data_IF_767273708464
#
_entry.id   IF_767273708464
#
_cell.length_a   1.000
_cell.length_b   1.000
_cell.length_c   1.000
_cell.angle_alpha   90.00
_cell.angle_beta   90.00
_cell.angle_gamma   90.00
#
_symmetry.space_group_name_H-M   'P 1'
#
loop_
_entity.id
_entity.type
_entity.pdbx_description
1 polymer ?
#
# COMPACT_ATOMS: atom_id res chain seq x y z
N UNK A 1 39.76 1.39 -29.80
CA UNK A 1 39.08 2.28 -29.97
C UNK A 1 37.03 2.56 -29.89
N UNK A 2 37.23 1.23 -29.28
CA UNK A 2 35.70 0.95 -29.19
C UNK A 2 34.64 1.67 -27.91
N UNK A 3 35.75 2.13 -26.48
CA UNK A 3 34.83 2.35 -25.48
C UNK A 3 34.70 3.96 -25.16
N UNK A 4 35.59 4.66 -26.15
CA UNK A 4 34.73 5.82 -26.33
C UNK A 4 33.55 6.44 -26.81
N UNK A 5 33.22 5.72 -27.27
CA UNK A 5 32.17 5.71 -28.41
C UNK A 5 30.62 5.14 -27.42
N UNK A 6 30.99 4.48 -26.55
CA UNK A 6 29.75 3.69 -26.06
C UNK A 6 29.44 5.02 -24.28
N UNK A 7 30.11 5.22 -23.96
CA UNK A 7 30.12 6.52 -23.35
C UNK A 7 29.45 7.98 -23.80
N UNK A 8 30.20 8.10 -24.76
CA UNK A 8 29.29 9.62 -25.44
C UNK A 8 27.64 9.02 -26.33
N UNK A 9 27.57 8.01 -26.22
CA UNK A 9 26.41 7.47 -26.77
C UNK A 9 24.86 7.14 -25.61
N UNK A 10 25.50 7.09 -24.40
CA UNK A 10 24.40 7.14 -22.99
C UNK A 10 24.79 8.18 -22.37
N UNK A 11 25.65 9.23 -22.50
CA UNK A 11 25.26 10.99 -22.24
C UNK A 11 24.65 11.54 -22.54
N UNK A 12 24.35 11.16 -23.98
CA UNK A 12 23.59 11.79 -25.41
C UNK A 12 21.80 11.48 -25.25
N UNK A 13 21.87 10.23 -24.57
CA UNK A 13 20.69 9.83 -24.25
C UNK A 13 19.88 10.41 -22.81
N UNK A 14 20.47 10.22 -22.22
CA UNK A 14 20.30 10.91 -20.98
C UNK A 14 20.41 12.55 -20.69
N UNK A 15 20.96 13.22 -21.64
CA UNK A 15 20.58 14.56 -21.85
C UNK A 15 19.10 15.28 -22.69
N UNK A 16 18.50 14.13 -23.57
CA UNK A 16 17.94 14.05 -24.34
C UNK A 16 16.64 13.59 -23.36
N UNK A 17 16.54 12.84 -22.58
CA UNK A 17 15.56 12.05 -21.81
C UNK A 17 15.40 13.17 -20.37
N UNK A 18 16.29 14.07 -20.10
CA UNK A 18 16.27 15.04 -19.23
C UNK A 18 15.76 16.72 -20.17
N UNK A 19 16.26 17.08 -21.33
CA UNK A 19 15.27 17.86 -21.98
C UNK A 19 13.93 17.74 -22.26
N UNK A 20 13.52 16.04 -22.85
CA UNK A 20 11.77 16.10 -22.85
C UNK A 20 11.21 15.94 -21.57
N UNK A 21 11.94 15.41 -20.32
CA UNK A 21 11.25 15.90 -19.10
C UNK A 21 10.72 17.22 -18.71
N UNK A 22 11.80 18.25 -18.98
CA UNK A 22 11.82 19.63 -18.73
C UNK A 22 10.97 20.06 -19.51
N UNK A 23 10.93 19.93 -20.68
CA UNK A 23 9.95 20.21 -22.16
C UNK A 23 8.62 19.68 -21.58
N UNK A 24 8.32 18.84 -21.26
CA UNK A 24 6.99 18.46 -21.57
C UNK A 24 6.44 18.57 -20.00
N UNK A 25 7.21 19.07 -18.97
CA UNK A 25 6.73 19.63 -17.47
C UNK A 25 6.44 20.85 -17.94
N UNK A 26 7.75 21.98 -18.59
CA UNK A 26 7.14 23.19 -18.99
C UNK A 26 5.89 23.18 -20.09
N UNK A 27 5.09 22.34 -20.68
CA UNK A 27 4.40 22.07 -21.48
C UNK A 27 3.08 22.46 -20.67
N UNK A 28 3.25 21.58 -19.52
CA UNK A 28 2.15 21.34 -18.96
C UNK A 28 2.08 22.28 -17.79
N UNK A 29 2.76 22.50 -17.52
CA UNK A 29 2.91 24.15 -16.88
C UNK A 29 3.07 25.12 -17.41
N UNK A 30 1.82 26.19 -17.75
CA UNK A 30 2.87 27.47 -18.30
C UNK A 30 3.53 28.19 -17.56
N UNK A 31 4.68 28.13 -17.57
CA UNK A 31 5.33 29.13 -16.31
C UNK A 31 5.77 30.44 -17.12
N UNK A 32 4.97 30.95 -17.04
CA UNK A 32 5.25 32.74 -17.32
C UNK A 32 6.47 33.06 -16.66
N UNK A 33 7.61 33.58 -17.42
CA UNK A 33 8.93 33.75 -17.23
C UNK A 33 9.13 34.79 -16.08
N UNK A 34 7.76 34.88 -15.25
CA UNK A 34 8.01 36.30 -14.15
C UNK A 34 7.60 35.45 -12.62
N UNK A 35 8.50 35.18 -11.88
CA UNK A 35 8.30 34.38 -10.52
C UNK A 35 7.89 32.96 -10.64
N UNK A 36 9.25 32.12 -10.83
CA UNK A 36 9.32 30.59 -11.25
C UNK A 36 8.98 30.66 -9.55
N UNK A 37 7.32 29.88 -9.17
CA UNK A 37 7.25 29.88 -7.90
C UNK A 37 7.53 28.75 -7.35
N UNK A 38 8.91 28.62 -6.40
CA UNK A 38 9.27 27.80 -5.83
C UNK A 38 8.82 26.56 -4.96
N UNK A 39 8.26 25.93 -5.23
CA UNK A 39 7.27 24.97 -4.46
C UNK A 39 8.15 23.93 -3.50
N UNK A 40 7.94 23.49 -2.61
CA UNK A 40 8.60 22.66 -1.93
C UNK A 40 9.49 21.28 -2.64
N UNK A 41 8.31 20.92 -3.35
CA UNK A 41 8.63 19.85 -4.17
C UNK A 41 9.85 19.80 -5.52
N UNK A 42 9.50 21.05 -5.70
CA UNK A 42 10.74 21.66 -6.53
C UNK A 42 12.28 21.92 -6.31
N UNK A 43 12.27 22.31 -5.04
CA UNK A 43 13.12 23.01 -4.07
C UNK A 43 13.60 21.60 -3.69
N UNK A 44 13.17 20.70 -3.26
CA UNK A 44 13.55 19.45 -2.75
C UNK A 44 14.39 18.15 -3.54
N UNK A 45 13.43 18.68 -4.88
CA UNK A 45 14.22 17.29 -6.26
C UNK A 45 15.33 18.15 -6.82
N UNK A 46 15.11 19.55 -6.97
CA UNK A 46 15.98 20.06 -8.20
C UNK A 46 16.65 21.31 -7.52
N UNK A 47 16.74 21.43 -5.90
CA UNK A 47 17.52 21.89 -4.93
C UNK A 47 16.77 24.20 -5.68
N UNK A 48 17.40 24.55 -4.42
CA UNK A 48 16.71 26.12 -4.98
C UNK A 48 16.90 27.16 -5.72
N UNK A 49 17.94 26.39 -6.80
CA UNK A 49 18.11 27.21 -7.74
C UNK A 49 17.71 26.15 -8.97
N UNK A 50 17.07 24.66 -8.92
CA UNK A 50 16.70 23.48 -10.13
C UNK A 50 17.90 23.35 -10.95
N UNK A 51 18.86 23.38 -9.97
CA UNK A 51 20.25 22.80 -11.02
C UNK A 51 20.33 21.29 -10.71
N UNK A 52 20.10 20.63 -9.48
CA UNK A 52 20.23 20.04 -9.41
C UNK A 52 19.41 18.54 -10.06
N UNK A 53 20.07 17.30 -9.77
CA UNK A 53 19.15 16.36 -10.53
C UNK A 53 18.83 15.09 -10.14
N UNK A 54 17.39 14.75 -10.24
CA UNK A 54 16.23 13.76 -9.43
C UNK A 54 16.89 12.24 -10.49
N UNK A 55 17.22 11.79 -9.99
CA UNK A 55 17.80 10.53 -10.39
C UNK A 55 16.48 9.32 -9.87
N UNK A 56 16.15 7.89 -10.46
CA UNK A 56 15.24 6.68 -10.34
C UNK A 56 15.52 6.20 -8.87
N UNK A 57 16.42 6.59 -8.76
CA UNK A 57 16.81 5.50 -7.12
C UNK A 57 16.59 7.09 -5.71
N UNK A 58 16.55 8.25 -5.90
CA UNK A 58 15.97 8.67 -5.49
C UNK A 58 14.91 9.62 -5.59
N UNK A 59 14.49 9.41 -6.52
CA UNK A 59 12.66 9.25 -6.82
C UNK A 59 11.91 8.45 -6.08
N UNK A 60 12.34 6.83 -6.29
CA UNK A 60 11.74 5.30 -6.00
C UNK A 60 11.93 5.68 -4.10
N UNK A 61 12.69 5.64 -3.78
CA UNK A 61 13.00 6.30 -2.23
C UNK A 61 11.76 7.50 -1.68
N UNK A 62 11.69 8.57 -2.31
CA UNK A 62 11.10 9.49 -2.06
C UNK A 62 9.58 9.18 -2.03
N UNK A 63 9.22 8.21 -2.93
CA UNK A 63 7.90 7.47 -3.01
C UNK A 63 7.79 6.72 -2.08
N UNK A 64 8.72 6.04 -1.83
CA UNK A 64 8.32 4.62 -1.00
C UNK A 64 8.58 5.24 0.70
N UNK A 65 9.26 6.42 1.09
CA UNK A 65 9.36 7.24 2.12
C UNK A 65 8.13 8.35 2.58
N UNK A 66 7.24 8.27 1.30
CA UNK A 66 5.72 8.90 1.23
C UNK A 66 4.96 7.76 1.45
N UNK A 67 4.70 6.79 0.84
CA UNK A 67 4.27 5.63 1.02
C UNK A 67 4.06 5.19 2.78
N UNK A 68 5.00 5.15 3.44
CA UNK A 68 5.58 4.78 4.77
C UNK A 68 4.49 5.62 5.45
N UNK A 69 5.04 7.26 4.96
CA UNK A 69 4.32 7.99 5.92
C UNK A 69 2.66 8.41 6.16
N UNK A 70 2.35 8.30 4.85
CA UNK A 70 0.69 7.85 4.72
C UNK A 70 -0.11 7.01 5.57
N UNK A 71 1.12 5.50 5.33
CA UNK A 71 1.00 4.62 6.30
C UNK A 71 0.94 4.47 7.71
N UNK A 72 1.89 5.28 8.16
CA UNK A 72 1.93 5.73 9.69
C UNK A 72 0.93 6.16 10.36
N UNK A 73 0.34 7.45 9.15
CA UNK A 73 -0.90 8.50 9.29
C UNK A 73 -2.27 7.52 9.78
N UNK A 74 -2.26 6.31 8.95
CA UNK A 74 -3.38 5.83 8.74
C UNK A 74 -3.68 4.92 10.12
N UNK A 75 -1.95 4.37 10.27
CA UNK A 75 -2.10 3.25 11.57
C UNK A 75 -2.67 4.45 12.70
N UNK A 76 -1.57 5.23 13.28
CA UNK A 76 -1.77 6.26 13.97
C UNK A 76 -3.24 6.66 14.17
N UNK A 77 -4.25 6.93 13.21
CA UNK A 77 -5.57 7.02 13.49
C UNK A 77 -6.52 6.34 13.97
N UNK A 78 -5.67 5.17 14.08
CA UNK A 78 -7.00 4.07 14.13
C UNK A 78 -6.10 3.00 15.69
N UNK A 79 -4.77 3.39 15.87
CA UNK A 79 -3.93 3.13 17.00
C UNK A 79 -4.66 4.10 18.04
N UNK A 80 -5.26 5.33 17.90
CA UNK A 80 -5.46 6.16 18.69
C UNK A 80 -4.55 7.03 19.28
N UNK A 81 -3.32 6.43 18.99
CA UNK A 81 -1.92 6.98 19.37
C UNK A 81 -1.04 6.06 20.66
N UNK A 82 -1.65 5.33 20.68
CA UNK A 82 -0.96 3.79 21.28
C UNK A 82 -0.25 3.06 19.79
N UNK A 83 0.79 2.05 20.07
CA UNK A 83 1.71 1.50 19.64
C UNK A 83 1.24 0.50 18.86
N UNK A 84 -0.25 0.02 19.18
CA UNK A 84 -0.56 -1.14 18.45
C UNK A 84 -2.62 -0.82 18.06
N UNK A 85 -2.76 -0.92 17.09
CA UNK A 85 -4.46 -1.13 17.02
C UNK A 85 -4.77 -2.65 17.42
N UNK A 86 -6.25 -2.21 18.28
CA UNK A 86 -7.03 -2.95 18.72
C UNK A 86 -7.87 -3.85 17.81
N UNK A 87 -8.20 -5.01 17.63
CA UNK A 87 -8.91 -5.87 16.52
C UNK A 87 -10.68 -5.22 15.99
N UNK A 88 -10.70 -4.51 17.58
CA UNK A 88 -12.15 -3.60 17.07
C UNK A 88 -12.08 -2.57 16.15
N UNK A 89 -10.58 -1.91 16.73
CA UNK A 89 -10.67 -0.28 15.63
C UNK A 89 -10.09 -0.80 14.67
N UNK A 90 -9.15 -1.78 14.20
CA UNK A 90 -8.60 -2.48 13.10
C UNK A 90 -10.38 -2.85 12.30
N UNK A 91 -11.43 -3.41 12.88
CA UNK A 91 -12.26 -4.24 11.96
C UNK A 91 -13.22 -2.81 11.85
N UNK A 92 -13.10 -1.82 12.08
CA UNK A 92 -13.81 -0.29 11.78
C UNK A 92 -12.93 -0.04 10.57
N UNK A 93 -11.82 -0.02 10.70
CA UNK A 93 -11.26 0.26 9.45
C UNK A 93 -11.33 -0.37 8.19
N UNK A 94 -11.67 -1.85 8.69
CA UNK A 94 -11.78 -2.49 7.48
C UNK A 94 -12.87 -2.31 7.04
N UNK A 95 -14.09 -1.71 8.10
CA UNK A 95 -15.82 -2.07 7.79
C UNK A 95 -16.00 -0.68 6.78
N UNK A 96 -15.00 0.56 7.23
CA UNK A 96 -15.11 1.85 6.32
C UNK A 96 -15.15 1.36 4.63
N UNK A 97 -14.43 0.87 4.06
CA UNK A 97 -13.84 0.33 3.12
C UNK A 97 -14.44 -0.75 2.33
N UNK A 98 -15.85 -1.22 3.13
CA UNK A 98 -16.73 -2.31 2.45
C UNK A 98 -18.36 -1.55 2.24
N UNK A 99 -19.16 -1.96 1.42
CA UNK A 99 -20.05 -1.60 1.28
C UNK A 99 -21.48 -1.98 2.13
N UNK A 100 -20.79 -2.55 3.28
CA UNK A 100 -21.87 -3.44 4.10
C UNK A 100 -22.79 -2.44 4.87
N UNK A 101 -23.76 -2.60 4.89
CA UNK A 101 -25.07 -1.46 5.79
C UNK A 101 -24.70 -1.22 6.85
N UNK A 102 -25.15 -0.25 7.85
CA UNK A 102 -25.05 0.02 9.29
C UNK A 102 -25.19 -0.89 9.92
N UNK A 103 -26.12 -2.16 9.58
CA UNK A 103 -26.86 -3.27 10.73
C UNK A 103 -26.02 -4.10 10.78
N UNK A 104 -25.36 -4.62 9.48
CA UNK A 104 -24.30 -5.75 9.28
C UNK A 104 -22.91 -4.68 9.89
N UNK A 105 -22.66 -3.77 9.42
CA UNK A 105 -21.43 -3.36 10.61
C UNK A 105 -21.41 -3.32 11.90
N UNK A 106 -22.76 -2.84 12.65
CA UNK A 106 -22.96 -2.91 13.89
C UNK A 106 -22.93 -4.49 14.09
N UNK A 107 -23.73 -5.53 13.56
CA UNK A 107 -23.38 -6.66 13.95
C UNK A 107 -22.06 -7.47 14.07
N UNK A 108 -20.93 -6.66 13.01
CA UNK A 108 -19.75 -7.95 12.97
C UNK A 108 -19.03 -7.34 13.79
N UNK A 109 -19.43 -5.71 14.38
CA UNK A 109 -18.45 -5.15 15.72
C UNK A 109 -18.63 -5.74 16.72
N UNK A 110 -20.00 -6.00 17.23
CA UNK A 110 -20.61 -6.62 18.06
C UNK A 110 -20.15 -7.99 18.28
N UNK A 111 -19.97 -8.86 17.04
CA UNK A 111 -19.58 -10.49 16.87
C UNK A 111 -17.80 -10.50 17.31
N UNK A 112 -16.93 -8.98 16.84
CA UNK A 112 -15.34 -8.93 17.31
C UNK A 112 -15.37 -8.47 18.54
N UNK A 113 -16.46 -7.93 19.37
CA UNK A 113 -16.58 -7.40 20.74
C UNK A 113 -16.40 -8.55 21.57
N UNK A 114 -17.18 -9.37 21.30
CA UNK A 114 -17.51 -10.72 22.36
C UNK A 114 -16.19 -11.47 22.19
N UNK A 115 -15.62 -11.50 21.01
CA UNK A 115 -14.39 -12.43 21.44
C UNK A 115 -12.98 -11.23 21.21
N UNK A 116 -12.86 -10.30 22.60
CA UNK A 116 -11.76 -9.71 22.26
C UNK A 116 -11.00 -10.17 24.03
N UNK A 117 -9.71 -10.82 23.09
CA UNK A 117 -8.74 -11.49 24.02
C UNK A 117 -7.65 -10.83 23.94
N UNK A 118 -7.62 -9.79 24.90
CA UNK A 118 -6.47 -8.35 24.98
C UNK A 118 -5.45 -8.84 24.38
N UNK A 119 -4.73 -9.98 24.14
CA UNK A 119 -3.63 -10.45 23.72
C UNK A 119 -3.15 -9.99 22.45
N UNK A 120 -4.00 -9.73 21.57
CA UNK A 120 -4.57 -9.83 20.51
C UNK A 120 -4.27 -8.04 19.83
N UNK A 121 -3.42 -7.59 19.64
CA UNK A 121 -3.14 -6.09 19.25
C UNK A 121 -2.29 -5.97 18.39
N UNK A 122 -2.57 -5.11 17.06
CA UNK A 122 -1.50 -5.36 15.78
C UNK A 122 -0.43 -4.08 15.77
N UNK A 123 0.45 -4.54 15.59
CA UNK A 123 1.37 -3.71 15.24
C UNK A 123 1.39 -2.83 13.92
N UNK A 124 2.62 -1.65 13.60
CA UNK A 124 2.73 -0.99 12.90
C UNK A 124 3.19 -2.22 11.72
N UNK A 125 4.47 -3.18 11.80
CA UNK A 125 4.72 -4.18 10.96
C UNK A 125 3.43 -5.15 10.09
N UNK A 126 2.78 -5.74 11.45
CA UNK A 126 1.60 -6.20 10.60
C UNK A 126 0.53 -5.41 9.84
N UNK A 127 0.33 -4.29 10.32
CA UNK A 127 -0.53 -3.33 9.71
C UNK A 127 0.15 -3.16 8.12
N UNK A 128 1.48 -3.12 8.05
CA UNK A 128 2.10 -3.18 7.07
C UNK A 128 2.02 -3.70 5.96
N UNK A 129 1.83 -5.57 6.44
CA UNK A 129 2.57 -6.81 5.65
C UNK A 129 0.56 -6.77 5.19
N UNK A 130 -0.67 -5.99 5.69
CA UNK A 130 -1.84 -6.30 5.67
C UNK A 130 -2.11 -5.09 4.62
N UNK A 131 -1.04 -3.97 4.69
CA UNK A 131 -1.85 -2.96 4.01
C UNK A 131 -0.88 -2.91 2.61
N UNK A 132 0.26 -3.73 2.76
CA UNK A 132 0.68 -4.28 1.19
C UNK A 132 -0.07 -5.47 0.76
N UNK A 133 -0.67 -6.47 1.56
CA UNK A 133 -1.81 -6.98 1.04
C UNK A 133 -2.89 -6.41 0.18
N UNK A 134 -3.68 -5.58 0.92
CA UNK A 134 -4.60 -4.76 -0.24
C UNK A 134 -4.09 -4.41 -1.71
N UNK A 135 -3.37 -3.75 -1.67
CA UNK A 135 -2.55 -2.86 -2.90
C UNK A 135 -2.73 -4.30 -3.57
N UNK A 136 -2.12 -5.48 -3.72
CA UNK A 136 -2.07 -6.62 -3.89
C UNK A 136 -3.12 -7.52 -4.53
N UNK A 137 -4.44 -6.97 -4.23
CA UNK A 137 -5.68 -7.69 -4.24
C UNK A 137 -5.82 -8.69 -5.61
N UNK A 138 -5.45 -7.88 -6.74
CA UNK A 138 -6.03 -8.55 -7.95
C UNK A 138 -5.06 -9.67 -8.02
N UNK A 139 -3.54 -9.90 -7.73
CA UNK A 139 -2.77 -11.32 -7.78
C UNK A 139 -3.35 -11.99 -6.93
N UNK A 140 -3.81 -11.75 -5.71
CA UNK A 140 -4.76 -12.44 -5.05
C UNK A 140 -6.02 -13.35 -5.38
N UNK A 141 -6.74 -12.05 -5.89
CA UNK A 141 -8.28 -12.57 -6.20
C UNK A 141 -8.27 -13.45 -7.67
N UNK A 142 -6.89 -13.84 -8.34
CA UNK A 142 -6.14 -14.91 -9.84
C UNK A 142 -6.36 -16.14 -8.58
N UNK A 143 -5.41 -16.12 -7.79
CA UNK A 143 -4.78 -17.23 -7.00
C UNK A 143 -6.09 -17.68 -6.53
N UNK A 144 -7.63 -16.91 -5.53
CA UNK A 144 -8.24 -17.46 -5.25
C UNK A 144 -9.35 -17.66 -6.53
N UNK A 145 -9.37 -17.18 -7.54
CA UNK A 145 -10.46 -18.15 -8.64
C UNK A 145 -10.16 -19.37 -9.06
N UNK A 146 -8.63 -19.67 -9.09
CA UNK A 146 -8.46 -21.26 -9.35
C UNK A 146 -8.63 -22.19 -8.15
N UNK A 147 -8.95 -21.39 -7.27
CA UNK A 147 -9.04 -22.81 -5.83
C UNK A 147 -10.57 -22.38 -6.19
N UNK A 148 -11.32 -21.26 -6.37
CA UNK A 148 -12.61 -21.92 -6.20
C UNK A 148 -13.02 -22.55 -7.70
N UNK A 149 -12.12 -22.69 -8.57
CA UNK A 149 -12.73 -23.70 -9.70
C UNK A 149 -12.68 -25.35 -9.11
N UNK A 150 -11.94 -25.06 -8.07
CA UNK A 150 -11.87 -26.87 -7.62
C UNK A 150 -13.32 -26.90 -6.91
N UNK A 151 -14.41 -26.16 -6.73
CA UNK A 151 -15.98 -26.60 -6.00
C UNK A 151 -15.46 -26.92 -4.38
N UNK A 152 -14.05 -26.16 -4.23
CA UNK A 152 -13.59 -26.53 -2.30
C UNK A 152 -14.23 -24.73 -1.98
N UNK A 153 -14.74 -25.04 -0.40
CA UNK A 153 -14.91 -23.79 0.45
C UNK A 153 -13.25 -23.47 0.78
N UNK A 154 -13.33 -21.74 1.29
CA UNK A 154 -11.98 -21.50 1.41
C UNK A 154 -11.51 -21.51 2.42
N UNK A 155 -10.97 -22.37 3.77
CA UNK A 155 -10.19 -22.39 4.44
C UNK A 155 -9.54 -20.92 5.02
N UNK A 156 -9.06 -20.74 6.07
CA UNK A 156 -8.36 -20.01 6.88
C UNK A 156 -6.09 -20.80 6.39
N UNK A 157 -6.47 -21.89 5.68
CA UNK A 157 -5.24 -22.39 5.68
C UNK A 157 -5.45 -22.17 3.96
N UNK A 158 -6.41 -21.92 3.14
CA UNK A 158 -6.22 -22.01 1.45
C UNK A 158 -5.91 -20.65 1.63
N UNK A 159 -6.53 -19.62 2.44
CA UNK A 159 -5.87 -18.08 2.26
C UNK A 159 -5.09 -17.84 2.37
N UNK A 160 -4.65 -18.58 3.91
CA UNK A 160 -3.08 -18.19 3.96
C UNK A 160 -1.76 -18.71 2.76
N UNK A 161 -1.84 -19.45 2.16
CA UNK A 161 -1.30 -19.99 0.99
C UNK A 161 -1.77 -19.19 -0.58
N UNK A 162 -3.24 -18.98 -0.57
CA UNK A 162 -2.83 -17.95 -1.52
C UNK A 162 -2.79 -16.94 -1.25
N UNK A 163 -2.74 -16.22 0.31
CA UNK A 163 -1.79 -15.22 0.42
C UNK A 163 -0.18 -15.21 0.12
N UNK A 164 0.30 -16.08 0.72
CA UNK A 164 1.45 -16.44 0.46
C UNK A 164 2.10 -16.60 -0.65
N UNK A 165 1.55 -17.28 -2.04
CA UNK A 165 1.45 -17.49 -3.32
C UNK A 165 1.49 -15.99 -4.21
N UNK A 166 0.57 -14.91 -3.82
CA UNK A 166 0.16 -13.80 -4.28
C UNK A 166 1.78 -12.58 -3.92
N UNK A 167 1.98 -12.73 -2.44
CA UNK A 167 2.50 -11.80 -2.18
C UNK A 167 4.11 -12.61 -1.69
N UNK A 168 4.09 -13.34 -1.70
CA UNK A 168 6.05 -13.86 -1.45
C UNK A 168 5.81 -13.99 0.38
N UNK A 169 5.04 -13.32 0.96
CA UNK A 169 4.91 -13.75 2.45
C UNK A 169 3.69 -13.94 3.16
N UNK A 170 3.46 -14.30 4.27
CA UNK A 170 2.86 -14.59 5.09
C UNK A 170 1.86 -13.56 5.99
N UNK A 171 0.70 -13.65 6.16
CA UNK A 171 0.02 -12.89 7.04
C UNK A 171 0.11 -13.36 8.70
N UNK A 172 -0.05 -12.48 9.66
CA UNK A 172 -0.11 -13.18 10.61
C UNK A 172 -1.43 -14.01 11.13
N UNK A 173 -1.43 -14.84 11.85
CA UNK A 173 -2.27 -15.65 11.80
C UNK A 173 -3.29 -15.20 12.47
N UNK A 174 -3.28 -14.36 13.32
CA UNK A 174 -4.23 -13.54 14.10
C UNK A 174 -4.92 -12.77 13.03
N UNK A 175 -4.55 -12.16 12.22
CA UNK A 175 -4.80 -11.11 11.31
C UNK A 175 -6.08 -11.60 10.42
N UNK A 176 -5.59 -12.90 10.07
CA UNK A 176 -6.49 -13.90 8.78
C UNK A 176 -7.54 -14.57 10.05
N UNK A 177 -7.73 -14.79 11.38
CA UNK A 177 -8.57 -15.10 12.13
C UNK A 177 -9.29 -14.02 12.45
N UNK A 178 -8.93 -12.44 12.20
CA UNK A 178 -9.66 -11.34 12.12
C UNK A 178 -10.46 -11.39 11.15
N UNK A 179 -10.12 -11.35 9.70
CA UNK A 179 -10.96 -11.35 8.21
C UNK A 179 -11.66 -12.41 8.34
N UNK A 180 -11.72 -13.47 8.57
CA UNK A 180 -13.01 -14.79 8.52
C UNK A 180 -13.45 -14.08 9.70
N UNK A 181 -13.38 -13.88 11.09
CA UNK A 181 -14.36 -13.59 11.64
C UNK A 181 -15.51 -12.33 11.24
N UNK A 182 -14.91 -11.54 10.31
CA UNK A 182 -15.34 -9.87 9.94
C UNK A 182 -15.93 -10.48 8.50
N UNK A 183 -15.66 -11.59 7.62
CA UNK A 183 -16.48 -11.58 6.63
C UNK A 183 -16.72 -13.48 6.65
N UNK A 184 -16.89 -14.01 7.42
CA UNK A 184 -17.84 -15.24 7.42
C UNK A 184 -19.11 -15.17 8.01
N UNK A 185 -20.13 -15.04 7.60
CA UNK A 185 -20.83 -14.71 7.77
C UNK A 185 -21.69 -15.70 8.59
N UNK A 186 -21.99 -16.90 8.26
CA UNK A 186 -22.71 -18.38 8.58
C UNK A 186 -21.73 -18.74 9.64
N UNK A 187 -20.38 -18.41 9.85
CA UNK A 187 -19.56 -19.01 11.46
C UNK A 187 -19.29 -20.56 10.85
N UNK A 188 -19.02 -20.99 9.26
CA UNK A 188 -18.70 -22.00 8.94
C UNK A 188 -17.32 -22.54 9.29
N UNK A 189 -16.32 -21.16 9.33
CA UNK A 189 -15.03 -21.11 9.13
C UNK A 189 -14.38 -21.09 7.82
N UNK A 190 -15.23 -20.99 6.57
CA UNK A 190 -14.66 -20.78 5.25
C UNK A 190 -15.40 -19.37 4.73
N UNK A 191 -14.84 -19.03 3.68
CA UNK A 191 -14.72 -17.56 2.66
C UNK A 191 -15.42 -18.71 1.17
#
# INVERSE_FOLDING_TARGET
MGEKRMIRRQSKTDSSLKSNLTQNLNNYFNFDNSEQTNTTLLIHFFGKNGRDTLNYTELKRFMENLQIEILEIEFNKYSCGFKTISDLNFTEMLLRYTDFDYDTKKFILKKVKKHHDQQNAITFEQFKHFSTFLQNLQEFSIAMRFHRLSNKPISQTEFQRAVKISMGFELESHIIALIFRIFDVDDDQHL
#
